data_IF_006353485025
#
_entry.id   IF_006353485025
#
_cell.length_a   1.000
_cell.length_b   1.000
_cell.length_c   1.000
_cell.angle_alpha   90.00
_cell.angle_beta   90.00
_cell.angle_gamma   90.00
#
_symmetry.space_group_name_H-M   'P 1'
#
loop_
_entity.id
_entity.type
_entity.pdbx_description
1 polymer ?
#
# COMPACT_ATOMS: atom_id res chain seq x y z
N UNK A 1 25.90 -8.69 -9.37
CA UNK A 1 24.73 -9.74 -9.98
C UNK A 1 23.63 -9.39 -10.65
N UNK A 2 23.19 -8.79 -11.17
CA UNK A 2 21.83 -8.76 -12.13
C UNK A 2 20.70 -9.64 -11.42
N UNK A 3 19.75 -9.34 -10.47
CA UNK A 3 18.89 -10.17 -9.68
C UNK A 3 17.61 -10.38 -11.59
N UNK A 4 17.80 -11.41 -11.48
CA UNK A 4 16.79 -11.47 -13.13
C UNK A 4 15.18 -11.11 -12.55
N UNK A 5 14.65 -10.45 -13.28
CA UNK A 5 13.22 -9.58 -13.36
C UNK A 5 12.28 -10.63 -12.90
N UNK A 6 12.23 -12.61 -13.16
CA UNK A 6 10.79 -12.87 -12.77
C UNK A 6 10.70 -13.32 -10.94
N UNK A 7 12.07 -13.61 -10.80
CA UNK A 7 11.93 -13.37 -8.92
C UNK A 7 11.40 -12.62 -8.29
N UNK A 8 10.73 -11.70 -9.05
CA UNK A 8 9.93 -11.17 -7.24
C UNK A 8 7.99 -11.37 -7.49
N UNK A 9 7.74 -11.81 -8.98
CA UNK A 9 6.36 -12.83 -9.13
C UNK A 9 6.59 -13.71 -8.59
N UNK A 10 7.52 -14.75 -7.90
CA UNK A 10 7.60 -15.88 -8.03
C UNK A 10 7.59 -16.30 -6.30
N UNK A 11 8.38 -14.67 -6.12
CA UNK A 11 8.25 -14.70 -4.31
C UNK A 11 6.73 -14.25 -4.29
N UNK A 12 6.07 -13.22 -4.57
CA UNK A 12 4.57 -12.74 -4.32
C UNK A 12 3.57 -14.04 -5.09
N UNK A 13 4.01 -14.85 -6.12
CA UNK A 13 3.08 -15.94 -6.29
C UNK A 13 2.90 -16.82 -5.02
N UNK A 14 4.22 -17.06 -4.92
CA UNK A 14 4.55 -18.23 -3.44
C UNK A 14 3.96 -17.64 -2.00
N UNK A 15 3.97 -16.60 -1.81
CA UNK A 15 3.07 -15.71 -1.03
C UNK A 15 1.80 -16.10 -0.85
N UNK A 16 0.95 -15.60 -1.51
CA UNK A 16 -0.04 -16.26 -2.25
C UNK A 16 -0.18 -17.19 -1.67
N UNK A 17 0.20 -17.87 -2.64
CA UNK A 17 -0.26 -19.76 -2.22
C UNK A 17 -0.04 -20.21 -0.98
N UNK A 18 1.07 -19.55 -0.44
CA UNK A 18 0.86 -20.12 0.92
C UNK A 18 -0.12 -19.66 1.75
N UNK A 19 -0.67 -18.28 1.63
CA UNK A 19 -1.58 -17.82 2.61
C UNK A 19 -3.06 -17.84 2.49
N UNK A 20 -3.31 -18.57 0.65
CA UNK A 20 -4.16 -19.43 0.63
C UNK A 20 -4.26 -20.96 0.77
N UNK A 21 -3.31 -21.33 1.20
CA UNK A 21 -3.42 -22.76 1.69
C UNK A 21 -3.44 -22.85 3.35
N UNK A 22 -2.82 -21.84 3.65
CA UNK A 22 -3.06 -21.61 4.99
C UNK A 22 -4.19 -21.60 5.61
N UNK A 23 -4.71 -20.01 4.40
CA UNK A 23 -6.95 -20.31 4.98
C UNK A 23 -7.72 -21.12 4.91
N UNK A 24 -7.51 -22.20 3.83
CA UNK A 24 -8.06 -23.28 3.43
C UNK A 24 -8.19 -24.93 4.34
N UNK A 25 -6.10 -24.71 5.11
CA UNK A 25 -5.60 -25.95 5.66
C UNK A 25 -5.54 -25.95 7.21
N UNK A 26 -5.62 -24.40 7.56
CA UNK A 26 -5.48 -24.05 9.16
C UNK A 26 -5.39 -22.77 9.53
N UNK A 27 -7.10 -22.50 9.32
CA UNK A 27 -7.60 -21.60 9.58
C UNK A 27 -7.10 -20.51 10.58
N UNK A 28 -6.99 -21.50 11.77
CA UNK A 28 -6.25 -20.45 13.03
C UNK A 28 -4.71 -20.18 12.86
N UNK A 29 -4.02 -21.07 12.24
CA UNK A 29 -2.98 -20.12 11.83
C UNK A 29 -3.09 -19.35 10.63
N UNK A 30 -3.64 -19.19 9.78
CA UNK A 30 -4.02 -17.61 8.83
C UNK A 30 -4.91 -16.90 9.83
N UNK A 31 -5.26 -16.72 10.92
CA UNK A 31 -5.99 -15.92 11.77
C UNK A 31 -4.88 -15.01 12.44
N UNK A 32 -3.98 -15.93 12.54
CA UNK A 32 -3.45 -15.25 14.02
C UNK A 32 -2.30 -14.50 13.32
N UNK A 33 -1.74 -14.60 11.82
CA UNK A 33 -1.35 -14.06 11.13
C UNK A 33 -1.59 -12.59 10.10
N UNK A 34 -3.06 -12.31 10.32
CA UNK A 34 -3.85 -11.60 9.31
C UNK A 34 -4.94 -10.42 10.32
N UNK A 35 -5.11 -11.24 11.33
CA UNK A 35 -6.01 -10.29 12.69
C UNK A 35 -5.12 -8.80 12.91
N UNK A 36 -6.07 -7.66 13.28
CA UNK A 36 -5.29 -6.80 13.89
C UNK A 36 -4.02 -6.94 15.02
N UNK A 37 -3.20 -6.26 15.30
CA UNK A 37 -1.88 -6.27 15.62
C UNK A 37 -0.85 -7.60 14.89
N UNK A 38 -1.34 -8.14 13.90
CA UNK A 38 -0.81 -9.88 13.32
C UNK A 38 0.18 -9.27 13.36
N UNK A 39 1.45 -10.33 12.43
CA UNK A 39 2.12 -9.71 11.58
C UNK A 39 2.53 -9.58 10.32
N UNK A 40 1.36 -9.44 9.48
CA UNK A 40 1.20 -9.01 8.32
C UNK A 40 1.29 -7.58 8.31
N UNK A 41 0.11 -7.01 9.47
CA UNK A 41 -0.19 -6.25 9.63
C UNK A 41 1.11 -4.75 9.90
N UNK A 42 1.89 -5.81 10.95
CA UNK A 42 3.36 -4.74 11.12
C UNK A 42 4.33 -4.78 9.72
N UNK A 43 4.44 -6.04 8.95
CA UNK A 43 5.35 -6.11 7.84
C UNK A 43 4.38 -4.80 6.24
N UNK A 44 3.22 -4.61 6.64
CA UNK A 44 2.14 -3.94 5.86
C UNK A 44 2.61 -2.76 6.34
N UNK A 45 2.99 -1.88 7.61
CA UNK A 45 3.22 -0.56 7.70
C UNK A 45 4.53 -0.88 7.97
N UNK A 46 5.62 -1.57 7.68
CA UNK A 46 6.90 -1.35 7.75
C UNK A 46 7.16 -0.94 6.42
N UNK A 47 6.62 -1.87 5.32
CA UNK A 47 6.81 -1.71 3.69
C UNK A 47 6.04 -0.62 3.11
N UNK A 48 5.52 -0.01 4.07
CA UNK A 48 4.56 1.04 3.43
C UNK A 48 5.79 2.02 3.64
N UNK A 49 6.11 2.15 4.77
CA UNK A 49 6.86 3.01 5.97
C UNK A 49 8.15 3.39 5.08
N UNK A 50 8.78 2.35 4.62
CA UNK A 50 10.13 2.55 3.63
C UNK A 50 10.12 3.34 2.31
N UNK A 51 8.86 2.29 1.67
CA UNK A 51 8.86 2.67 0.45
C UNK A 51 8.12 4.19 0.45
N UNK A 52 7.45 4.68 1.74
CA UNK A 52 7.12 6.54 1.53
C UNK A 52 8.73 7.21 1.75
N UNK A 53 9.51 6.65 2.55
CA UNK A 53 10.47 7.12 3.28
C UNK A 53 11.43 7.25 1.55
N UNK A 54 11.73 6.50 1.22
CA UNK A 54 12.50 6.17 0.06
C UNK A 54 12.00 6.67 -1.31
N UNK A 55 10.41 6.85 -1.79
CA UNK A 55 10.13 7.74 -2.72
C UNK A 55 10.05 9.33 -2.22
N UNK A 56 9.64 9.73 -0.84
CA UNK A 56 9.98 11.41 -0.82
C UNK A 56 11.53 11.76 -0.80
N UNK A 57 12.41 11.08 -0.43
CA UNK A 57 13.66 10.84 -0.50
C UNK A 57 14.16 10.99 -2.23
N UNK A 58 13.35 10.54 -2.48
CA UNK A 58 13.44 10.51 -4.43
C UNK A 58 12.86 11.59 -4.87
N UNK A 59 11.90 11.65 -4.64
CA UNK A 59 11.25 13.06 -4.71
C UNK A 59 11.78 14.56 -4.89
N UNK A 60 12.03 14.91 -3.57
CA UNK A 60 12.94 15.69 -3.35
C UNK A 60 14.16 15.92 -3.70
N UNK A 61 14.93 15.22 -4.22
CA UNK A 61 16.17 15.46 -5.09
C UNK A 61 16.29 15.71 -6.21
N UNK A 62 14.79 14.66 -6.71
CA UNK A 62 14.18 15.05 -8.09
C UNK A 62 13.35 16.35 -8.68
N UNK A 63 12.78 17.01 -7.58
CA UNK A 63 12.07 17.63 -7.52
C UNK A 63 10.72 17.10 -8.31
N UNK A 64 10.60 16.06 -7.95
CA UNK A 64 9.05 15.38 -8.50
C UNK A 64 7.93 15.28 -7.77
N UNK A 65 7.11 16.39 -7.99
CA UNK A 65 6.11 16.38 -7.11
C UNK A 65 5.33 15.36 -7.09
N UNK A 66 5.12 14.59 -7.93
CA UNK A 66 3.59 13.25 -7.98
C UNK A 66 4.91 12.53 -7.49
N UNK A 67 5.84 11.91 -7.49
CA UNK A 67 6.18 10.74 -6.68
C UNK A 67 6.17 11.30 -5.00
N UNK A 68 6.71 12.49 -5.13
CA UNK A 68 6.00 13.31 -3.34
C UNK A 68 4.73 12.90 -2.79
N UNK A 69 4.08 13.11 -3.62
CA UNK A 69 2.71 12.55 -3.01
C UNK A 69 2.25 10.89 -3.18
N UNK A 70 3.30 10.34 -3.76
CA UNK A 70 3.00 8.95 -3.66
C UNK A 70 3.45 8.47 -2.40
N UNK A 71 5.00 8.79 -1.88
CA UNK A 71 5.58 8.95 -0.72
C UNK A 71 4.72 8.84 0.32
N UNK A 72 4.05 10.66 0.02
CA UNK A 72 2.97 10.88 1.08
C UNK A 72 1.68 9.98 1.80
N UNK A 73 1.63 9.55 0.64
CA UNK A 73 0.08 8.31 0.83
C UNK A 73 0.52 6.74 1.42
N UNK A 74 1.92 6.75 0.65
CA UNK A 74 2.89 5.54 1.45
C UNK A 74 2.90 5.69 2.96
N UNK A 75 2.98 6.83 3.61
CA UNK A 75 2.98 7.17 4.87
C UNK A 75 2.18 7.21 5.49
N UNK A 76 1.33 8.00 4.80
CA UNK A 76 -0.15 7.70 5.44
C UNK A 76 -0.81 6.51 5.81
N UNK A 77 -0.54 5.57 4.49
CA UNK A 77 -1.16 4.60 4.65
C UNK A 77 -0.69 3.87 5.77
N UNK A 78 0.95 3.45 5.90
CA UNK A 78 1.67 3.23 7.30
C UNK A 78 0.90 3.44 8.44
N UNK A 79 0.48 4.91 8.69
CA UNK A 79 0.27 5.55 9.82
C UNK A 79 -1.20 5.12 10.43
N UNK A 80 -1.77 4.72 9.94
CA UNK A 80 -3.73 4.40 9.36
C UNK A 80 -3.34 2.95 10.37
N UNK A 81 -2.17 2.51 9.75
CA UNK A 81 -2.68 0.62 9.86
C UNK A 81 -2.02 0.75 11.04
N UNK A 82 -0.87 1.47 11.64
CA UNK A 82 -0.95 1.53 13.56
C UNK A 82 -1.60 2.29 14.02
N UNK A 83 -2.75 2.52 13.63
CA UNK A 83 -3.61 3.69 14.29
C UNK A 83 -2.84 4.58 14.87
N UNK A 84 -1.74 5.80 14.23
CA UNK A 84 -1.51 6.55 13.87
C UNK A 84 -0.01 6.67 15.52
N UNK A 85 0.31 5.27 16.03
CA UNK A 85 0.72 5.01 17.16
C UNK A 85 0.36 5.47 18.46
N UNK A 86 -1.34 5.10 18.71
CA UNK A 86 -2.41 5.09 19.52
C UNK A 86 -1.85 4.18 20.52
N UNK A 87 -1.50 2.88 20.35
CA UNK A 87 -0.78 1.77 21.06
C UNK A 87 0.36 2.46 21.33
N UNK A 88 0.61 2.29 20.94
CA UNK A 88 2.64 3.11 21.93
C UNK A 88 2.03 3.71 22.27
N UNK A 89 1.96 4.98 21.73
CA UNK A 89 2.06 6.42 22.69
C UNK A 89 0.83 6.54 24.09
N UNK A 90 -0.09 5.74 23.82
CA UNK A 90 -0.92 5.39 24.86
C UNK A 90 -2.33 6.28 24.78
N UNK A 91 -2.25 7.36 23.66
CA UNK A 91 -3.43 8.53 23.79
C UNK A 91 -4.82 7.26 23.18
N UNK A 92 -6.16 8.34 23.48
CA UNK A 92 -7.29 7.98 23.27
C UNK A 92 -8.10 8.92 22.26
N UNK A 93 -8.61 8.56 21.11
CA UNK A 93 -9.05 9.63 20.31
C UNK A 93 -10.37 10.45 21.16
N UNK A 94 -11.28 11.42 20.82
CA UNK A 94 -11.72 11.81 21.32
C UNK A 94 -13.34 11.25 21.35
N UNK A 95 -14.34 10.92 21.78
CA UNK A 95 -15.38 10.10 22.19
C UNK A 95 -15.93 10.18 21.06
N UNK A 96 -16.53 11.15 20.75
CA UNK A 96 -17.45 11.32 19.17
C UNK A 96 -16.49 10.65 17.86
N UNK A 97 -15.20 10.63 18.38
CA UNK A 97 -14.27 10.54 16.83
C UNK A 97 -14.83 8.34 17.09
N UNK A 98 -14.44 7.60 18.66
CA UNK A 98 -14.27 6.77 18.83
C UNK A 98 -15.90 6.00 18.84
N UNK A 99 -16.65 6.59 18.57
CA UNK A 99 -18.02 6.09 18.54
C UNK A 99 -18.70 5.97 17.00
N UNK A 100 -18.12 6.48 16.01
CA UNK A 100 -17.72 6.03 14.75
C UNK A 100 -16.66 5.72 14.20
N UNK A 101 -16.26 5.19 14.79
CA UNK A 101 -14.75 4.29 14.60
C UNK A 101 -15.03 3.12 14.92
N UNK A 102 -15.12 2.42 13.92
CA UNK A 102 -15.83 0.98 13.66
C UNK A 102 -14.83 -0.21 15.05
N UNK A 103 -13.35 -0.20 15.10
CA UNK A 103 -12.67 -0.71 16.06
C UNK A 103 -12.00 0.45 16.87
N UNK A 104 -12.56 1.11 17.68
CA UNK A 104 -12.29 2.34 18.47
C UNK A 104 -10.90 2.63 18.64
N UNK A 105 -10.45 2.81 17.13
CA UNK A 105 -8.82 3.12 16.86
C UNK A 105 -8.71 4.75 17.00
N UNK A 106 -7.75 4.91 15.95
CA UNK A 106 -7.20 6.27 16.26
C UNK A 106 -6.94 6.49 14.40
N UNK A 107 -7.48 5.61 13.92
CA UNK A 107 -7.49 5.41 12.10
C UNK A 107 -8.59 6.25 11.78
N UNK A 108 -8.77 6.63 10.26
CA UNK A 108 -9.58 7.23 9.49
C UNK A 108 -10.37 6.49 8.63
N UNK A 109 -9.42 5.15 8.76
CA UNK A 109 -10.27 4.25 7.46
C UNK A 109 -11.17 3.43 8.17
N UNK A 110 -11.24 3.22 9.55
CA UNK A 110 -12.71 2.81 10.37
C UNK A 110 -13.76 3.33 10.05
N UNK A 111 -13.72 4.53 9.32
CA UNK A 111 -15.08 4.98 9.48
C UNK A 111 -15.63 4.50 8.42
N UNK A 112 -16.32 3.39 8.75
CA UNK A 112 -16.71 2.44 7.78
C UNK A 112 -18.06 2.48 6.85
N UNK A 113 -19.18 3.53 7.46
CA UNK A 113 -20.04 3.89 6.70
C UNK A 113 -19.77 5.01 5.80
N UNK A 114 -18.85 5.91 6.03
CA UNK A 114 -17.35 7.10 5.06
C UNK A 114 -17.00 6.59 4.07
N UNK A 115 -15.76 5.80 4.02
CA UNK A 115 -14.96 5.22 3.39
C UNK A 115 -15.26 3.40 2.89
N UNK A 116 -16.69 3.02 3.49
CA UNK A 116 -17.31 1.60 3.00
C UNK A 116 -16.01 0.70 3.02
N UNK A 117 -15.17 -0.21 1.96
CA UNK A 117 -14.41 -0.86 2.15
C UNK A 117 -12.97 -0.14 1.64
N UNK A 118 -12.12 0.42 3.06
CA UNK A 118 -10.59 0.57 2.75
C UNK A 118 -10.25 -0.31 1.86
N UNK A 119 -9.79 -1.49 1.97
CA UNK A 119 -9.02 -2.66 0.96
C UNK A 119 -9.23 -2.51 -0.32
N UNK A 120 -10.52 -2.08 -0.82
CA UNK A 120 -11.09 -2.32 -2.03
C UNK A 120 -10.21 -0.79 -2.78
N UNK A 121 -10.26 0.20 -1.99
CA UNK A 121 -9.50 1.33 -2.52
C UNK A 121 -8.17 1.57 -2.67
N UNK A 122 -7.62 1.05 -1.57
CA UNK A 122 -6.76 0.75 -1.26
C UNK A 122 -6.40 -0.08 -2.92
N UNK A 123 -6.75 -1.84 -2.58
CA UNK A 123 -6.58 -2.14 -3.97
C UNK A 123 -6.53 -1.92 -5.60
N UNK A 124 -7.93 -0.70 -5.63
CA UNK A 124 -7.97 0.20 -7.09
C UNK A 124 -6.52 1.32 -6.98
N UNK A 125 -6.59 1.50 -6.17
CA UNK A 125 -4.66 2.54 -6.11
C UNK A 125 -3.87 2.03 -6.42
N UNK A 126 -3.53 0.43 -5.93
CA UNK A 126 -2.40 0.09 -6.32
C UNK A 126 -2.15 -0.48 -7.99
N UNK A 127 -3.50 -0.89 -8.27
CA UNK A 127 -4.06 -1.02 -9.86
C UNK A 127 -3.32 -0.17 -10.63
N UNK A 128 -4.32 1.00 -10.77
CA UNK A 128 -4.37 2.50 -11.15
C UNK A 128 -2.96 2.74 -10.87
N UNK A 129 -1.59 2.80 -10.38
CA UNK A 129 -0.44 2.83 -9.94
C UNK A 129 -0.05 2.03 -10.80
N UNK A 130 0.09 0.62 -10.82
CA UNK A 130 0.48 -0.54 -11.26
C UNK A 130 0.60 -1.05 -12.76
N UNK A 131 -0.66 -0.46 -13.44
CA UNK A 131 -1.11 -1.40 -14.65
C UNK A 131 -1.54 0.22 -15.34
N UNK A 132 -2.50 1.20 -14.80
CA UNK A 132 -2.73 2.13 -15.61
C UNK A 132 -1.73 2.99 -15.85
N UNK A 133 -1.10 3.74 -15.04
CA UNK A 133 -0.05 4.53 -14.96
C UNK A 133 1.05 4.22 -16.15
N UNK A 134 1.47 2.70 -16.25
CA UNK A 134 2.93 2.58 -17.24
C UNK A 134 1.92 1.90 -18.49
N UNK A 135 0.31 1.87 -18.40
CA UNK A 135 -0.17 1.83 -19.56
C UNK A 135 -0.43 3.20 -20.63
N UNK A 136 -0.91 4.23 -19.30
CA UNK A 136 -1.03 5.77 -20.28
C UNK A 136 0.08 6.22 -20.55
N UNK A 137 1.76 5.82 -20.04
CA UNK A 137 3.11 6.13 -20.22
C UNK A 137 3.50 6.05 -21.79
N UNK A 138 2.57 4.78 -22.08
CA UNK A 138 3.12 4.42 -23.66
C UNK A 138 2.54 5.24 -24.57
N UNK A 139 1.56 5.90 -24.36
CA UNK A 139 0.88 6.78 -25.11
C UNK A 139 2.28 8.44 -25.52
N UNK A 140 2.18 8.88 -26.30
CA UNK A 140 3.29 9.71 -26.34
C UNK A 140 2.61 11.79 -25.68
N UNK A 141 1.63 11.41 -25.79
CA UNK A 141 1.16 13.01 -25.96
C UNK A 141 0.70 13.07 -24.31
N UNK A 142 0.70 11.84 -23.82
CA UNK A 142 0.48 11.52 -21.94
C UNK A 142 1.74 11.74 -21.64
N UNK A 143 2.74 10.63 -22.21
CA UNK A 143 4.55 10.88 -21.56
C UNK A 143 4.82 12.34 -21.02
N UNK A 144 4.51 12.95 -21.73
CA UNK A 144 5.15 14.68 -21.82
C UNK A 144 4.04 15.50 -20.60
N UNK A 145 3.24 14.99 -20.14
CA UNK A 145 2.79 15.41 -18.95
C UNK A 145 3.01 15.25 -18.04
N UNK A 146 3.32 13.52 -17.89
CA UNK A 146 3.55 12.51 -16.95
C UNK A 146 4.92 12.86 -16.37
N UNK A 147 6.23 13.33 -17.65
CA UNK A 147 7.52 13.58 -17.07
C UNK A 147 7.65 14.91 -16.79
N UNK A 148 6.55 16.13 -17.02
CA UNK A 148 6.22 17.23 -15.98
C UNK A 148 5.91 16.79 -14.55
N UNK A 149 5.40 16.78 -14.47
CA UNK A 149 4.69 15.95 -12.73
C UNK A 149 5.49 15.22 -12.35
N UNK A 150 6.63 14.97 -12.93
CA UNK A 150 7.09 13.66 -12.06
C UNK A 150 7.04 12.19 -12.07
N UNK A 151 5.73 12.30 -12.63
CA UNK A 151 5.38 11.11 -12.47
C UNK A 151 6.20 9.87 -12.98
N UNK A 152 6.54 9.52 -12.12
CA UNK A 152 8.07 8.04 -12.78
C UNK A 152 6.77 6.32 -12.87
N UNK A 153 6.14 6.48 -13.63
CA UNK A 153 5.55 5.04 -13.46
C UNK A 153 6.34 3.74 -13.07
N UNK A 154 5.75 2.89 -12.47
CA UNK A 154 6.83 1.52 -12.09
C UNK A 154 7.10 1.21 -13.51
N UNK A 155 8.37 0.37 -13.58
CA UNK A 155 8.74 -0.44 -14.50
C UNK A 155 7.73 -1.76 -15.44
N UNK A 156 7.53 -1.31 -16.45
CA UNK A 156 6.46 -2.48 -16.78
C UNK A 156 6.45 -3.75 -16.33
N UNK A 157 7.77 -4.48 -15.53
CA UNK A 157 7.81 -5.55 -14.92
C UNK A 157 7.11 -5.76 -13.73
N UNK A 158 6.84 -4.39 -12.99
CA UNK A 158 5.86 -4.44 -12.13
C UNK A 158 4.67 -4.59 -11.68
N UNK A 159 4.14 -4.86 -13.09
CA UNK A 159 2.51 -4.90 -13.60
C UNK A 159 2.08 -6.43 -13.40
N UNK A 160 0.75 -6.89 -12.95
CA UNK A 160 0.78 -8.41 -13.14
C UNK A 160 1.15 -8.91 -14.63
N UNK A 161 1.38 -10.35 -14.07
CA UNK A 161 2.08 -11.20 -15.27
C UNK A 161 0.62 -11.19 -16.15
N UNK A 162 -0.30 -10.72 -16.07
CA UNK A 162 -1.76 -10.87 -16.77
C UNK A 162 -1.86 -9.62 -17.53
N UNK A 163 -1.32 -8.63 -17.46
CA UNK A 163 -0.98 -7.69 -17.54
C UNK A 163 -0.14 -7.23 -19.22
N UNK A 164 0.17 -8.18 -19.38
CA UNK A 164 1.54 -8.19 -20.01
C UNK A 164 1.27 -9.16 -21.63
#
# INVERSE_FOLDING_TARGET
MKLGRGRWHVVAGLYVAVMVGLAALDASGYYTLVQEDGPVEWATVGLFAVAGVVRLRAAWRGRHLFDGLVGAFCLFVAGEEISWGQRLVGYTPPEQFLAANFQQEANVHNFVDVFGRPGLILAALLLAYGVLLPAVSRWSQARGVLDRLGASAPPAAAAPWFAG
#
